data_IF_972699749239
#
_entry.id   IF_972699749239
#
_cell.length_a   1.000
_cell.length_b   1.000
_cell.length_c   1.000
_cell.angle_alpha   90.00
_cell.angle_beta   90.00
_cell.angle_gamma   90.00
#
_symmetry.space_group_name_H-M   'P 1'
#
loop_
_entity.id
_entity.type
_entity.pdbx_description
1 polymer ?
#
# COMPACT_ATOMS: atom_id res chain seq x y z
N UNK A 1 9.48 28.35 7.30
CA UNK A 1 10.33 28.33 6.74
C UNK A 1 11.29 27.37 8.01
N UNK A 2 11.35 26.11 7.36
CA UNK A 2 11.34 24.69 8.05
C UNK A 2 13.16 24.90 7.66
N UNK A 3 13.58 24.73 8.69
CA UNK A 3 15.53 24.96 9.32
C UNK A 3 15.79 23.52 9.03
N UNK A 4 16.22 23.34 7.63
CA UNK A 4 16.88 21.96 7.45
C UNK A 4 18.31 22.64 6.40
N UNK A 5 19.66 22.12 6.97
CA UNK A 5 20.87 22.68 6.55
C UNK A 5 21.11 21.92 5.70
N UNK A 6 20.86 22.78 4.08
CA UNK A 6 21.26 22.09 2.85
C UNK A 6 22.01 21.53 2.40
N UNK A 7 23.79 21.58 3.19
CA UNK A 7 24.62 21.25 3.20
C UNK A 7 24.28 19.53 3.83
N UNK A 8 24.51 19.47 4.93
CA UNK A 8 24.48 18.34 6.12
C UNK A 8 23.37 17.29 5.69
N UNK A 9 22.03 18.10 5.72
CA UNK A 9 20.96 17.21 5.63
C UNK A 9 21.12 16.19 6.74
N UNK A 10 20.97 17.17 7.92
CA UNK A 10 20.95 15.65 9.00
C UNK A 10 20.12 14.61 9.25
N UNK A 11 20.51 13.71 9.64
CA UNK A 11 19.11 12.56 9.44
C UNK A 11 18.51 12.74 10.90
N UNK A 12 17.16 12.38 10.91
CA UNK A 12 16.48 12.59 12.30
C UNK A 12 16.27 11.63 12.73
N UNK A 13 16.64 10.34 11.87
CA UNK A 13 16.52 9.17 12.81
C UNK A 13 14.77 8.71 13.29
N UNK A 14 13.86 9.14 12.88
CA UNK A 14 12.59 8.51 13.03
C UNK A 14 12.61 7.42 12.64
N UNK A 15 11.83 6.64 14.12
CA UNK A 15 11.40 5.38 14.03
C UNK A 15 10.82 5.19 12.67
N UNK A 16 11.03 3.75 11.98
CA UNK A 16 10.11 3.62 10.94
C UNK A 16 8.54 3.67 10.75
N UNK A 17 8.11 3.14 12.13
CA UNK A 17 6.85 2.74 13.18
C UNK A 17 6.25 4.06 12.94
N UNK A 18 7.08 5.15 13.58
CA UNK A 18 6.74 6.56 13.58
C UNK A 18 5.87 7.01 12.66
N UNK A 19 7.46 7.02 11.35
CA UNK A 19 7.41 7.66 10.06
C UNK A 19 6.03 6.79 9.22
N UNK A 20 5.98 5.63 9.75
CA UNK A 20 4.43 5.22 8.77
C UNK A 20 3.15 5.78 9.67
N UNK A 21 2.86 5.83 11.32
CA UNK A 21 1.75 6.19 11.82
C UNK A 21 1.98 7.97 11.60
N UNK A 22 2.60 8.65 10.45
CA UNK A 22 1.98 10.24 10.41
C UNK A 22 1.32 10.10 8.86
N UNK A 23 0.97 8.89 8.16
CA UNK A 23 0.01 8.62 7.03
C UNK A 23 -0.50 7.33 7.49
N UNK A 24 -0.66 6.68 8.70
CA UNK A 24 -1.50 5.83 9.02
C UNK A 24 -2.35 5.89 10.36
N UNK A 25 -3.53 5.20 10.97
CA UNK A 25 -3.98 5.10 11.90
C UNK A 25 -3.69 3.68 12.58
N UNK A 26 -3.76 3.99 13.65
CA UNK A 26 -3.47 2.19 14.66
C UNK A 26 -4.86 1.58 14.07
N UNK A 27 -4.53 0.38 13.98
CA UNK A 27 -5.39 -0.61 13.28
C UNK A 27 -5.91 -0.84 11.93
N UNK A 28 -5.34 0.28 10.63
CA UNK A 28 -5.43 0.28 9.54
C UNK A 28 -3.97 -0.31 9.02
N UNK A 29 -4.42 -1.03 7.60
CA UNK A 29 -3.46 -1.85 7.09
C UNK A 29 -2.79 -0.99 6.10
N UNK A 30 -1.10 -1.27 6.46
CA UNK A 30 0.00 -0.72 5.51
C UNK A 30 0.52 -1.68 4.26
N UNK A 31 0.22 -1.30 3.49
CA UNK A 31 0.51 -1.96 2.24
C UNK A 31 2.11 -2.16 1.95
N UNK A 32 3.36 -3.07 1.84
CA UNK A 32 4.55 -2.83 1.47
C UNK A 32 4.35 -3.62 0.02
N UNK A 33 5.75 -2.46 -0.53
CA UNK A 33 6.69 -3.56 -1.44
C UNK A 33 7.88 -3.57 -1.29
N UNK A 34 8.39 -4.82 -1.36
CA UNK A 34 9.87 -5.25 -1.72
C UNK A 34 10.42 -5.81 -3.09
N UNK A 35 11.14 -4.79 -3.41
CA UNK A 35 11.49 -4.47 -4.94
C UNK A 35 13.20 -4.75 -5.09
N UNK A 36 13.44 -5.89 -5.80
CA UNK A 36 15.02 -5.91 -5.86
C UNK A 36 15.46 -4.53 -7.00
N UNK A 37 15.92 -3.39 -6.34
CA UNK A 37 16.89 -2.50 -7.03
C UNK A 37 17.23 -2.07 -8.01
N UNK A 38 18.53 -3.03 -8.64
CA UNK A 38 19.24 -3.54 -9.66
C UNK A 38 18.83 -3.71 -10.39
N UNK A 39 18.08 -4.92 -10.76
CA UNK A 39 17.86 -6.00 -11.92
C UNK A 39 16.56 -5.81 -11.79
N UNK A 40 15.40 -5.77 -10.62
CA UNK A 40 14.17 -5.63 -10.91
C UNK A 40 13.64 -7.00 -11.06
N UNK A 41 14.08 -7.84 -11.25
CA UNK A 41 13.70 -9.35 -11.77
C UNK A 41 13.10 -9.70 -10.57
N UNK A 42 12.55 -9.44 -9.37
CA UNK A 42 11.80 -9.90 -8.40
C UNK A 42 11.37 -8.50 -7.78
N UNK A 43 10.30 -8.56 -7.00
CA UNK A 43 9.46 -8.18 -6.45
C UNK A 43 8.50 -8.80 -5.67
N UNK A 44 8.04 -8.39 -4.02
CA UNK A 44 7.02 -8.86 -3.37
C UNK A 44 6.35 -8.35 -2.55
N UNK A 45 5.03 -8.25 -2.59
CA UNK A 45 4.01 -7.51 -1.75
C UNK A 45 4.06 -7.90 -0.37
N UNK A 46 3.30 -7.36 0.44
CA UNK A 46 2.86 -7.66 1.83
C UNK A 46 2.25 -6.81 2.60
N UNK A 47 1.73 -6.66 3.37
CA UNK A 47 0.81 -6.44 4.50
C UNK A 47 0.82 -6.03 6.14
N UNK A 48 0.70 -5.48 6.68
CA UNK A 48 0.21 -5.45 8.29
C UNK A 48 -0.95 -4.66 8.50
N UNK A 49 -1.31 -4.84 9.56
CA UNK A 49 -1.79 -3.48 10.32
C UNK A 49 -0.91 -2.98 11.31
N UNK A 50 -1.35 -1.79 11.49
CA UNK A 50 -0.44 -0.66 12.50
C UNK A 50 -0.80 -1.00 13.67
N UNK A 51 -0.34 -2.01 14.82
CA UNK A 51 -0.88 -2.68 16.05
C UNK A 51 0.27 -2.12 16.82
N UNK A 52 0.08 -1.00 17.71
CA UNK A 52 0.82 -0.79 19.14
C UNK A 52 1.14 -2.02 19.81
N UNK A 53 1.16 -3.92 19.27
CA UNK A 53 1.59 -4.51 20.15
C UNK A 53 2.92 -4.64 19.21
N UNK A 54 3.70 -4.38 19.70
CA UNK A 54 5.19 -4.88 19.54
C UNK A 54 5.45 -5.92 18.49
N UNK A 55 5.07 -6.67 18.87
CA UNK A 55 4.70 -8.43 17.68
C UNK A 55 4.42 -8.37 16.35
N UNK A 56 3.49 -7.42 16.01
CA UNK A 56 3.13 -7.74 14.40
C UNK A 56 3.95 -6.82 13.59
N UNK A 57 4.28 -5.27 13.84
CA UNK A 57 5.26 -4.44 13.32
C UNK A 57 6.75 -4.67 13.07
N UNK A 58 7.32 -5.03 14.35
CA UNK A 58 8.71 -6.19 14.92
C UNK A 58 8.61 -7.40 13.67
N UNK A 59 7.78 -8.28 13.47
CA UNK A 59 7.63 -9.00 12.00
C UNK A 59 8.05 -8.38 11.03
N UNK A 60 7.14 -7.38 10.51
CA UNK A 60 7.46 -6.81 9.49
C UNK A 60 8.93 -6.43 9.37
N UNK A 61 9.63 -5.36 10.55
CA UNK A 61 10.91 -5.32 10.41
C UNK A 61 11.44 -6.36 10.31
N UNK A 62 11.68 -7.53 10.55
CA UNK A 62 12.43 -9.23 10.20
C UNK A 62 12.04 -9.01 8.71
N UNK A 63 10.89 -8.94 8.37
CA UNK A 63 10.71 -9.55 6.39
C UNK A 63 11.68 -7.94 5.49
N UNK A 64 11.66 -6.84 6.45
CA UNK A 64 12.03 -6.02 5.32
C UNK A 64 13.96 -6.42 5.76
N UNK A 65 14.25 -7.23 6.88
CA UNK A 65 16.03 -7.14 6.92
C UNK A 65 15.93 -8.35 5.85
N UNK A 66 15.29 -9.70 5.68
CA UNK A 66 15.70 -10.27 5.21
C UNK A 66 15.32 -9.97 3.84
N UNK A 67 14.69 -8.89 3.30
CA UNK A 67 14.58 -8.76 1.83
C UNK A 67 15.68 -7.58 1.15
N UNK A 68 16.09 -6.84 2.41
CA UNK A 68 17.71 -6.09 2.15
C UNK A 68 18.68 -7.11 1.68
N UNK A 69 18.53 -8.19 2.75
CA UNK A 69 19.74 -9.07 2.16
C UNK A 69 19.76 -9.66 0.91
N UNK A 70 18.67 -9.75 0.45
CA UNK A 70 18.39 -9.84 -0.66
C UNK A 70 18.30 -8.80 -2.08
N UNK A 71 19.10 -8.08 -1.66
CA UNK A 71 19.23 -6.98 -2.97
C UNK A 71 17.66 -5.88 -3.26
N UNK A 72 16.95 -5.89 -2.34
CA UNK A 72 15.20 -5.36 -2.15
C UNK A 72 15.46 -3.97 -1.51
N UNK A 73 14.82 -2.79 -2.32
CA UNK A 73 14.48 -1.25 -1.65
C UNK A 73 13.06 -1.80 -0.76
N UNK A 74 12.58 -0.99 0.20
CA UNK A 74 11.80 -1.54 0.87
C UNK A 74 10.85 -0.03 0.90
N UNK A 75 9.57 -0.19 0.29
CA UNK A 75 8.11 0.61 -0.37
C UNK A 75 7.25 0.87 0.37
N UNK A 76 6.62 1.43 0.76
CA UNK A 76 4.99 1.58 1.36
C UNK A 76 4.13 2.02 0.44
N UNK A 77 2.75 1.62 0.38
CA UNK A 77 1.49 2.73 -0.14
C UNK A 77 1.07 3.43 0.93
N UNK A 78 1.43 5.07 0.09
CA UNK A 78 1.12 6.41 0.79
C UNK A 78 -0.22 6.53 0.96
N UNK A 79 -1.09 6.26 0.02
CA UNK A 79 -2.66 6.46 0.83
C UNK A 79 -2.79 5.22 1.19
N UNK A 80 -4.28 5.11 1.79
CA UNK A 80 -5.26 3.86 2.59
C UNK A 80 -5.54 3.43 1.31
N UNK A 81 -6.25 2.37 2.06
CA UNK A 81 -7.30 1.23 1.18
C UNK A 81 -6.38 -0.17 1.00
N UNK A 82 -5.15 -0.07 0.08
CA UNK A 82 -4.88 -1.20 -0.95
C UNK A 82 -3.34 -0.70 -2.13
N UNK A 83 -3.31 -2.05 -2.69
CA UNK A 83 -2.13 -2.02 -3.71
C UNK A 83 -2.49 -1.29 -4.96
N UNK A 84 -3.58 -1.37 -5.39
CA UNK A 84 -4.28 -0.50 -6.65
C UNK A 84 -4.80 0.40 -6.57
N UNK A 85 -4.81 1.40 -7.52
CA UNK A 85 -5.53 2.78 -7.43
C UNK A 85 -7.08 2.57 -7.18
N UNK A 86 -7.61 1.36 -8.15
CA UNK A 86 -8.97 1.32 -7.50
C UNK A 86 -9.72 0.97 -5.67
N UNK A 87 -8.52 0.02 -5.34
CA UNK A 87 -8.73 0.12 -4.04
C UNK A 87 -8.69 1.02 -3.06
N UNK A 88 -7.73 1.62 -3.38
CA UNK A 88 -7.20 3.20 -2.30
C UNK A 88 -8.88 3.78 -1.99
N UNK A 89 -9.15 4.18 -0.76
CA UNK A 89 -10.41 4.66 -0.07
C UNK A 89 -10.17 5.91 0.68
N UNK A 90 -9.09 6.26 1.01
CA UNK A 90 -8.69 7.83 1.57
C UNK A 90 -7.44 7.75 1.04
N UNK A 91 -7.26 9.40 0.89
CA UNK A 91 -6.05 9.83 1.00
C UNK A 91 -5.08 10.31 2.54
N UNK A 92 -3.74 10.54 2.51
CA UNK A 92 -3.26 10.78 3.38
C UNK A 92 -2.46 11.75 2.90
N UNK A 93 -1.53 12.07 2.43
CA UNK A 93 -0.63 13.53 1.60
C UNK A 93 -0.61 13.28 0.07
N UNK A 94 -0.51 14.66 -0.44
CA UNK A 94 -0.23 14.98 -1.57
C UNK A 94 1.99 14.84 -1.97
N UNK A 95 2.42 14.39 -2.83
CA UNK A 95 3.85 13.78 -2.46
C UNK A 95 4.70 14.14 -4.05
N UNK A 96 5.84 14.80 -4.04
CA UNK A 96 6.19 14.43 -5.19
C UNK A 96 7.91 13.22 -4.78
N UNK A 97 8.71 13.15 -5.72
CA UNK A 97 9.40 12.50 -6.25
C UNK A 97 10.72 12.95 -7.02
N UNK A 98 11.48 13.30 -6.79
CA UNK A 98 12.63 14.46 -6.99
C UNK A 98 13.44 13.32 -7.26
N UNK A 99 13.68 12.96 -8.60
CA UNK A 99 15.36 12.56 -8.88
C UNK A 99 16.45 13.11 -9.74
N UNK A 100 17.39 13.21 -9.47
CA UNK A 100 18.73 14.48 -10.18
C UNK A 100 19.73 13.53 -10.67
N UNK A 101 19.72 11.88 -10.56
CA UNK A 101 20.72 10.93 -11.20
C UNK A 101 20.90 11.27 -12.58
N UNK A 102 19.48 11.85 -13.20
CA UNK A 102 19.57 11.51 -14.97
C UNK A 102 19.94 13.18 -15.25
N UNK A 103 20.11 13.24 -16.32
CA UNK A 103 20.13 14.91 -17.04
C UNK A 103 19.41 14.49 -18.30
N UNK A 104 18.37 14.83 -19.14
CA UNK A 104 18.29 14.85 -21.00
C UNK A 104 18.79 15.80 -21.54
N UNK A 105 20.05 15.38 -21.97
CA UNK A 105 20.85 16.27 -23.12
C UNK A 105 20.80 16.41 -24.35
N UNK A 106 19.35 15.83 -24.91
CA UNK A 106 18.91 15.83 -26.19
C UNK A 106 17.72 14.79 -26.75
N UNK A 107 17.33 14.84 -27.64
CA UNK A 107 16.71 14.10 -28.40
C UNK A 107 17.47 13.11 -29.83
N UNK A 108 17.24 12.03 -29.70
CA UNK A 108 18.22 11.32 -31.11
C UNK A 108 16.57 11.53 -32.18
N UNK A 109 17.34 11.05 -33.39
CA UNK A 109 16.54 11.06 -34.67
C UNK A 109 14.86 11.09 -34.77
N UNK A 110 14.93 9.97 -33.77
CA UNK A 110 13.39 9.08 -33.22
C UNK A 110 12.92 9.66 -32.47
N UNK A 111 13.10 10.77 -31.80
CA UNK A 111 12.67 11.22 -30.65
C UNK A 111 12.61 10.96 -28.85
N UNK A 112 13.54 10.11 -29.37
CA UNK A 112 13.80 9.41 -27.82
C UNK A 112 14.89 10.35 -27.38
N UNK A 113 14.98 10.40 -25.93
CA UNK A 113 15.49 11.28 -24.63
C UNK A 113 16.68 10.59 -24.44
N UNK A 114 17.89 11.55 -25.15
CA UNK A 114 19.54 11.10 -24.64
C UNK A 114 19.55 11.20 -23.04
N UNK A 115 20.13 10.58 -22.39
CA UNK A 115 20.94 10.56 -20.65
C UNK A 115 21.58 10.30 -20.50
N UNK A 116 21.91 11.71 -19.96
CA UNK A 116 23.20 12.10 -19.07
C UNK A 116 23.07 11.53 -17.89
N UNK A 117 24.00 10.84 -17.03
CA UNK A 117 24.15 10.43 -15.68
C UNK A 117 24.93 11.60 -14.92
N UNK A 118 24.03 11.83 -13.84
CA UNK A 118 24.90 13.35 -13.02
C UNK A 118 26.12 12.12 -12.29
N UNK A 119 27.07 13.03 -12.41
CA UNK A 119 28.31 12.92 -11.07
C UNK A 119 27.50 12.99 -9.35
N UNK A 120 28.18 12.81 -8.43
CA UNK A 120 28.32 12.79 -7.31
C UNK A 120 27.74 14.27 -6.65
N UNK A 121 29.06 15.02 -7.40
CA UNK A 121 28.62 16.17 -7.12
C UNK A 121 27.86 16.83 -8.04
N UNK A 122 27.20 16.63 -8.74
CA UNK A 122 26.33 17.59 -10.08
C UNK A 122 25.20 16.64 -8.80
N UNK A 123 24.45 15.80 -8.74
CA UNK A 123 23.27 15.65 -7.92
C UNK A 123 23.46 16.31 -6.51
N UNK A 124 24.68 16.41 -5.94
CA UNK A 124 24.56 17.52 -4.60
C UNK A 124 24.30 18.25 -4.83
N UNK A 125 24.61 19.18 -6.05
CA UNK A 125 24.57 20.55 -5.88
C UNK A 125 23.02 20.79 -6.54
N UNK A 126 22.33 19.82 -7.09
CA UNK A 126 21.16 19.84 -7.37
C UNK A 126 19.60 19.23 -6.73
N UNK A 127 20.71 18.69 -5.59
CA UNK A 127 19.75 18.36 -3.88
C UNK A 127 19.99 19.70 -3.23
N UNK A 128 21.15 20.30 -3.06
CA UNK A 128 20.53 21.61 -2.20
C UNK A 128 19.92 22.58 -3.46
N UNK A 129 20.45 23.56 -4.61
CA UNK A 129 19.35 23.86 -5.21
C UNK A 129 17.98 23.73 -5.17
N UNK A 130 17.25 22.30 -5.05
CA UNK A 130 15.99 22.00 -4.80
C UNK A 130 15.31 22.16 -3.62
N UNK A 131 16.31 22.09 -2.56
CA UNK A 131 16.11 22.15 -1.33
C UNK A 131 15.64 23.92 -1.25
N UNK A 132 16.70 24.66 -1.67
CA UNK A 132 16.40 26.05 -1.78
C UNK A 132 14.88 26.43 -2.05
N UNK A 133 14.83 25.84 -3.63
CA UNK A 133 13.33 25.60 -3.91
C UNK A 133 11.89 25.39 -3.21
N UNK A 134 12.49 24.64 -2.66
CA UNK A 134 11.22 23.84 -1.33
C UNK A 134 10.75 25.27 -0.62
N UNK A 135 12.12 25.50 0.33
CA UNK A 135 12.22 26.56 1.28
C UNK A 135 11.84 27.57 0.78
N UNK A 136 11.89 28.20 -0.51
CA UNK A 136 10.59 29.42 -1.09
C UNK A 136 8.92 29.17 -1.54
N UNK A 137 8.89 27.83 -1.31
CA UNK A 137 7.46 27.80 -1.26
C UNK A 137 6.54 28.13 -0.68
N UNK A 138 5.57 28.48 -0.89
CA UNK A 138 4.94 29.16 0.29
C UNK A 138 4.14 28.41 1.47
N UNK A 139 4.32 27.31 0.97
CA UNK A 139 3.53 25.77 1.72
C UNK A 139 4.87 25.27 2.16
N UNK A 140 5.20 24.94 3.58
CA UNK A 140 6.28 23.92 3.74
C UNK A 140 5.75 22.11 3.55
N UNK A 141 6.67 21.44 3.19
CA UNK A 141 6.29 19.82 3.16
C UNK A 141 6.19 19.60 4.61
N UNK A 142 5.42 18.48 5.15
CA UNK A 142 5.36 18.01 6.05
C UNK A 142 6.22 17.53 6.77
N UNK A 143 6.66 16.66 5.46
CA UNK A 143 7.67 15.13 5.81
C UNK A 143 8.68 15.44 4.70
N UNK A 144 10.09 15.58 4.47
CA UNK A 144 11.12 15.17 3.32
C UNK A 144 11.67 13.94 3.90
N UNK A 145 12.02 13.10 3.13
CA UNK A 145 12.58 11.66 3.14
C UNK A 145 13.99 11.80 1.77
N UNK A 146 15.34 12.06 2.23
CA UNK A 146 16.34 11.76 1.68
C UNK A 146 16.53 10.07 1.06
N UNK A 147 16.62 10.56 -0.66
CA UNK A 147 17.11 9.31 -1.57
C UNK A 147 18.01 9.07 -1.55
N UNK A 148 18.85 8.51 -2.00
CA UNK A 148 20.20 8.17 -3.17
C UNK A 148 20.62 9.61 -3.91
N UNK A 149 19.63 9.69 -4.87
CA UNK A 149 19.68 11.28 -6.19
C UNK A 149 18.82 11.85 -6.03
N UNK A 150 18.02 12.11 -4.57
CA UNK A 150 16.89 13.42 -4.64
C UNK A 150 15.99 12.90 -3.17
N UNK A 151 14.84 13.41 -3.60
CA UNK A 151 14.18 13.90 -2.12
C UNK A 151 12.53 12.86 -2.04
N UNK A 152 11.85 12.17 -1.27
CA UNK A 152 10.58 12.45 -1.27
C UNK A 152 10.10 13.09 -0.36
N UNK A 153 9.04 14.10 -0.96
CA UNK A 153 8.26 15.40 -0.18
C UNK A 153 7.41 14.98 0.28
N UNK A 154 5.80 15.35 1.05
CA UNK A 154 5.06 14.60 1.70
C UNK A 154 4.37 16.19 2.08
N UNK A 155 3.28 16.39 1.78
CA UNK A 155 2.24 17.38 2.43
C UNK A 155 1.06 16.72 3.04
N UNK A 156 1.44 16.40 4.48
CA UNK A 156 0.24 15.29 5.32
C UNK A 156 -1.05 16.22 5.06
N UNK A 157 -2.00 15.67 4.77
CA UNK A 157 -4.23 15.79 4.42
C UNK A 157 -4.42 15.30 6.04
N UNK A 158 -5.03 16.39 6.21
CA UNK A 158 -6.23 16.29 7.15
C UNK A 158 -7.09 15.30 6.90
N UNK A 159 -7.56 14.97 7.47
CA UNK A 159 -8.62 13.60 7.23
C UNK A 159 -9.89 14.52 7.03
N UNK A 160 -10.76 15.25 6.74
CA UNK A 160 -11.82 15.48 6.54
C UNK A 160 -11.32 16.67 5.44
N UNK A 161 -12.84 15.75 4.68
CA UNK A 161 -13.08 16.80 3.26
C UNK A 161 -12.08 16.45 2.66
N UNK A 162 -11.36 14.85 2.49
CA UNK A 162 -10.75 14.62 1.28
C UNK A 162 -11.34 14.40 0.24
N UNK A 163 -11.21 14.90 -1.46
CA UNK A 163 -11.57 14.01 -2.41
C UNK A 163 -10.38 13.57 -3.35
N UNK A 164 -10.63 12.18 -3.67
CA UNK A 164 -9.84 11.28 -4.83
C UNK A 164 -9.78 12.27 -6.01
N UNK A 165 -11.08 13.22 -6.29
CA UNK A 165 -10.79 13.78 -7.84
C UNK A 165 -9.98 14.47 -8.48
N UNK A 166 -9.51 15.00 -6.60
CA UNK A 166 -8.43 16.29 -6.71
C UNK A 166 -6.76 16.04 -6.58
N UNK A 167 -7.03 14.55 -6.20
CA UNK A 167 -5.37 13.97 -5.84
C UNK A 167 -4.72 14.10 -7.42
N UNK A 168 -5.29 13.39 -8.80
CA UNK A 168 -4.47 13.68 -10.11
C UNK A 168 -3.92 15.24 -10.23
N UNK A 169 -4.79 16.52 -10.15
CA UNK A 169 -4.91 17.49 -10.84
C UNK A 169 -3.85 18.34 -9.84
N UNK A 170 -3.94 17.99 -8.52
CA UNK A 170 -2.96 19.00 -7.54
C UNK A 170 -1.61 18.10 -7.80
N UNK A 171 -1.63 16.41 -8.11
CA UNK A 171 0.05 16.08 -8.44
C UNK A 171 0.98 16.50 -9.26
N UNK A 172 -0.32 16.96 -10.65
CA UNK A 172 0.09 17.63 -12.10
C UNK A 172 0.93 19.12 -11.34
N UNK A 173 0.28 19.53 -10.56
CA UNK A 173 0.49 20.90 -10.46
C UNK A 173 1.64 20.53 -9.61
N UNK A 174 1.96 19.92 -8.34
CA UNK A 174 3.14 19.69 -7.91
C UNK A 174 4.07 19.49 -8.86
N UNK A 175 3.81 18.44 -9.81
CA UNK A 175 5.26 18.10 -10.81
C UNK A 175 5.65 19.19 -11.65
N UNK A 176 4.71 20.01 -12.05
CA UNK A 176 4.52 21.05 -12.76
C UNK A 176 6.01 21.87 -12.04
N UNK A 177 5.29 22.57 -10.88
CA UNK A 177 5.86 23.30 -9.91
C UNK A 177 7.41 23.27 -9.86
N UNK A 178 8.00 21.73 -9.29
CA UNK A 178 9.04 21.05 -8.80
C UNK A 178 9.85 20.55 -10.14
N UNK A 179 9.18 20.47 -10.71
CA UNK A 179 9.96 20.24 -12.18
C UNK A 179 10.38 18.28 -11.96
N UNK A 180 9.53 17.34 -11.34
CA UNK A 180 9.78 15.47 -10.58
C UNK A 180 9.25 15.03 -11.36
N UNK A 181 9.30 13.84 -11.35
CA UNK A 181 8.71 12.47 -12.54
C UNK A 181 7.45 12.51 -12.45
N UNK A 182 7.20 12.70 -13.69
CA UNK A 182 5.83 13.15 -14.82
C UNK A 182 4.52 12.09 -14.04
N UNK A 183 5.22 10.89 -13.96
CA UNK A 183 4.18 9.54 -13.26
C UNK A 183 3.82 9.55 -12.01
N UNK A 184 4.17 10.74 -11.47
CA UNK A 184 3.79 10.17 -10.02
C UNK A 184 2.27 10.75 -9.42
N UNK A 185 1.18 10.57 -10.22
CA UNK A 185 -0.07 10.83 -10.25
C UNK A 185 -0.91 9.78 -9.52
N UNK A 186 -0.35 8.51 -9.60
CA UNK A 186 -1.46 7.14 -9.21
C UNK A 186 -2.07 7.22 -7.28
N UNK A 187 -2.91 7.17 -7.79
CA UNK A 187 -2.92 6.74 -5.87
C UNK A 187 -2.63 6.02 -5.20
N UNK A 188 -1.94 4.68 -5.94
CA UNK A 188 -1.34 3.64 -5.25
C UNK A 188 0.01 4.09 -4.65
N UNK A 189 0.85 5.25 -5.22
CA UNK A 189 1.87 5.22 -5.22
C UNK A 189 2.57 4.92 -4.15
N UNK A 190 3.83 4.15 -4.74
CA UNK A 190 4.49 3.45 -3.63
C UNK A 190 6.27 3.90 -3.72
N UNK A 191 6.43 5.15 -2.27
CA UNK A 191 7.66 5.12 -1.71
C UNK A 191 8.58 4.78 -0.71
N UNK A 192 10.04 5.19 -0.55
CA UNK A 192 10.38 4.63 0.30
C UNK A 192 10.50 5.00 1.74
N UNK A 193 11.02 3.81 2.78
CA UNK A 193 10.39 3.83 3.64
C UNK A 193 12.45 4.27 4.33
N UNK A 194 12.33 5.48 5.37
CA UNK A 194 13.53 5.80 6.30
C UNK A 194 14.29 4.94 6.57
N UNK A 195 15.47 4.76 7.02
CA UNK A 195 16.18 3.92 7.54
C UNK A 195 16.94 2.28 7.10
N UNK A 196 16.28 1.85 5.87
CA UNK A 196 16.30 1.21 5.19
C UNK A 196 17.54 1.96 3.93
N UNK A 197 18.31 0.32 3.03
CA UNK A 197 19.43 0.84 1.88
C UNK A 197 18.82 1.32 0.68
N UNK A 198 18.89 2.09 -0.07
CA UNK A 198 19.07 2.20 -1.61
C UNK A 198 19.86 1.24 -2.36
N UNK A 199 19.86 0.11 -2.95
CA UNK A 199 20.60 -0.55 -3.05
C UNK A 199 20.43 -1.03 -4.88
N UNK A 200 20.54 -0.34 -5.78
CA UNK A 200 20.53 0.10 -7.13
C UNK A 200 21.84 -0.07 -7.43
N UNK A 201 22.96 0.04 -6.88
CA UNK A 201 24.67 -0.01 -6.81
C UNK A 201 24.63 -0.32 -5.70
N UNK A 202 24.74 -2.35 -5.04
CA UNK A 202 25.04 -2.37 -3.99
C UNK A 202 26.25 -2.19 -3.25
N UNK A 203 27.13 -2.10 -4.28
CA UNK A 203 28.55 -1.56 -3.89
C UNK A 203 28.98 -0.12 -3.14
N UNK A 204 27.48 0.86 -3.67
CA UNK A 204 27.92 2.00 -2.78
C UNK A 204 26.30 1.96 -2.68
N UNK A 205 25.87 2.07 -1.36
CA UNK A 205 24.81 1.53 -0.73
C UNK A 205 24.29 3.04 -0.20
N UNK A 206 23.16 3.32 -0.61
CA UNK A 206 22.65 4.75 0.29
C UNK A 206 21.68 4.46 1.68
N UNK A 207 21.74 5.23 2.63
CA UNK A 207 20.67 4.85 3.83
C UNK A 207 19.55 5.76 3.72
N UNK A 208 18.36 5.41 3.27
CA UNK A 208 17.13 6.40 3.25
C UNK A 208 17.06 7.15 4.34
N UNK A 209 17.38 8.64 4.80
CA UNK A 209 17.17 9.75 5.92
C UNK A 209 16.08 10.31 5.84
N UNK A 210 15.44 10.44 7.24
CA UNK A 210 14.32 11.84 7.21
C UNK A 210 14.83 12.70 7.52
N UNK A 211 15.41 13.76 6.76
CA UNK A 211 15.84 14.86 7.27
C UNK A 211 14.59 16.27 7.65
N UNK A 212 13.43 15.60 7.19
CA UNK A 212 12.03 16.64 8.05
C UNK A 212 10.97 16.30 8.25
N UNK A 213 10.44 16.23 9.38
CA UNK A 213 9.70 15.14 9.86
C UNK A 213 8.35 16.05 10.89
N UNK A 214 7.30 16.51 10.42
CA UNK A 214 6.34 16.78 11.27
C UNK A 214 5.05 16.26 10.80
N UNK A 215 4.17 15.60 11.67
CA UNK A 215 3.47 15.09 11.63
C UNK A 215 2.12 15.43 11.91
N UNK A 216 2.08 16.53 12.89
CA UNK A 216 1.04 17.96 13.13
C UNK A 216 1.20 18.40 11.76
N UNK A 217 1.43 19.14 11.20
CA UNK A 217 1.47 20.33 10.05
C UNK A 217 1.12 19.29 8.85
N UNK A 218 -0.33 19.30 9.13
CA UNK A 218 -0.90 18.61 7.83
C UNK A 218 -2.69 20.09 7.10
N UNK A 219 -2.39 19.90 5.20
CA UNK A 219 -3.46 20.76 5.46
C UNK A 219 -4.60 19.89 4.39
N UNK A 220 -5.49 21.03 3.58
CA UNK A 220 -6.55 20.86 2.92
C UNK A 220 -5.97 20.78 1.83
N UNK A 221 -6.49 20.07 1.04
CA UNK A 221 -6.18 20.07 -0.65
C UNK A 221 -6.41 21.31 -1.26
N UNK A 222 -7.35 22.25 -0.41
CA UNK A 222 -7.32 23.72 -1.37
C UNK A 222 -6.54 24.41 -0.81
N UNK A 223 -5.61 24.46 0.50
CA UNK A 223 -4.33 25.12 0.87
C UNK A 223 -3.36 24.70 -0.44
N UNK A 224 -3.02 23.30 -0.40
CA UNK A 224 -2.27 22.89 -0.87
C UNK A 224 -2.25 23.36 -2.90
N UNK A 225 -3.46 23.63 -3.15
CA UNK A 225 -3.64 23.77 -4.33
C UNK A 225 -3.86 25.50 -5.02
N UNK A 226 -3.86 26.13 -3.50
CA UNK A 226 -3.59 27.76 -3.50
C UNK A 226 -2.54 28.15 -3.81
N UNK A 227 -1.16 27.25 -3.11
CA UNK A 227 -0.36 27.64 -2.98
C UNK A 227 0.80 27.08 -4.46
N UNK A 228 0.26 26.47 -4.92
CA UNK A 228 0.55 25.61 -6.14
C UNK A 228 -0.58 26.91 -7.45
N UNK A 229 -0.90 27.80 -7.28
CA UNK A 229 -2.39 28.41 -7.89
C UNK A 229 -2.57 27.64 -9.38
N UNK A 230 -3.22 26.30 -8.33
CA UNK A 230 -4.07 25.63 -9.51
C UNK A 230 -5.69 25.84 -9.31
N UNK A 231 -6.43 26.30 -9.71
CA UNK A 231 -8.28 26.30 -9.42
C UNK A 231 -8.62 25.27 -9.67
N UNK A 232 -8.97 24.64 -8.48
CA UNK A 232 -10.03 24.09 -8.14
C UNK A 232 -11.17 23.82 -8.53
N UNK A 233 -12.05 25.14 -8.83
CA UNK A 233 -13.21 25.27 -9.55
C UNK A 233 -13.56 24.69 -10.85
N UNK A 234 -12.22 25.13 -11.77
CA UNK A 234 -12.51 24.61 -12.82
C UNK A 234 -12.46 23.11 -13.20
N UNK A 235 -11.29 22.72 -12.70
CA UNK A 235 -11.20 21.20 -12.04
C UNK A 235 -12.45 20.54 -11.37
N UNK A 236 -13.07 20.96 -10.91
CA UNK A 236 -14.82 20.44 -10.05
C UNK A 236 -15.55 20.57 -11.37
N UNK A 237 -15.76 21.81 -11.98
CA UNK A 237 -16.32 21.98 -12.74
C UNK A 237 -16.28 20.94 -14.10
N UNK A 238 -14.95 20.98 -14.47
CA UNK A 238 -14.59 19.51 -15.75
C UNK A 238 -15.10 18.29 -15.22
N UNK A 239 -15.28 17.43 -13.72
CA UNK A 239 -15.78 16.19 -13.23
C UNK A 239 -17.41 16.46 -12.93
N UNK A 240 -17.26 17.28 -12.78
CA UNK A 240 -18.90 17.44 -12.89
C UNK A 240 -19.72 17.45 -14.18
N UNK A 241 -18.99 17.65 -15.41
CA UNK A 241 -19.58 17.74 -16.41
C UNK A 241 -18.82 16.27 -17.23
N UNK A 242 -18.19 15.86 -16.53
CA UNK A 242 -17.90 14.52 -16.93
C UNK A 242 -18.49 13.18 -16.16
N UNK A 243 -18.66 13.90 -14.91
CA UNK A 243 -19.88 12.98 -14.39
C UNK A 243 -21.30 12.90 -15.31
N UNK A 244 -21.99 14.27 -15.25
CA UNK A 244 -22.94 14.25 -16.12
C UNK A 244 -23.35 13.53 -17.77
N UNK A 245 -22.35 13.16 -18.24
CA UNK A 245 -22.02 12.99 -19.01
C UNK A 245 -22.00 11.05 -19.73
N UNK A 246 -21.43 10.78 -18.03
CA UNK A 246 -21.51 9.18 -18.18
C UNK A 246 -22.45 8.60 -16.85
N UNK A 247 -23.57 9.88 -16.42
CA UNK A 247 -24.79 9.62 -15.88
C UNK A 247 -25.90 9.17 -16.86
N UNK A 248 -25.44 9.75 -18.19
CA UNK A 248 -26.82 9.54 -19.30
C UNK A 248 -26.29 8.73 -19.98
N UNK A 249 -25.22 7.70 -20.26
CA UNK A 249 -25.01 6.56 -20.47
C UNK A 249 -25.48 5.62 -19.64
N UNK A 250 -25.25 5.48 -18.33
CA UNK A 250 -25.65 4.59 -17.70
C UNK A 250 -26.89 4.53 -17.36
N UNK A 251 -27.46 5.71 -16.88
CA UNK A 251 -29.31 5.90 -17.23
C UNK A 251 -29.49 4.37 -18.26
N UNK A 252 -29.54 4.18 -18.90
CA UNK A 252 -29.61 3.43 -19.96
C UNK A 252 -29.74 2.08 -19.62
N UNK A 253 -28.88 1.60 -18.93
CA UNK A 253 -28.06 0.23 -18.28
C UNK A 253 -29.70 0.01 -17.29
N UNK A 254 -29.68 0.68 -16.00
CA UNK A 254 -30.14 0.53 -14.87
C UNK A 254 -32.18 0.24 -15.14
N UNK A 255 -32.83 -0.20 -16.19
CA UNK A 255 -33.76 -0.25 -16.19
C UNK A 255 -34.20 -2.10 -15.25
N UNK A 256 -33.22 -3.04 -15.83
CA UNK A 256 -33.12 -4.20 -15.26
C UNK A 256 -32.87 -4.80 -14.10
N UNK A 257 -33.19 -4.40 -13.01
CA UNK A 257 -33.05 -5.46 -11.84
C UNK A 257 -33.85 -4.97 -10.59
N UNK A 258 -34.60 -5.54 -9.86
CA UNK A 258 -35.08 -5.75 -8.44
C UNK A 258 -34.70 -6.79 -7.28
N UNK A 259 -34.80 -6.72 -6.69
CA UNK A 259 -34.08 -8.08 -5.59
C UNK A 259 -35.08 -8.70 -5.18
N UNK A 260 -34.47 -9.71 -4.76
CA UNK A 260 -35.40 -11.08 -4.01
C UNK A 260 -34.07 -11.88 -3.42
N UNK A 261 -34.32 -11.31 -2.06
CA UNK A 261 -33.68 -12.15 -0.32
C UNK A 261 -33.12 -13.41 -0.21
N UNK A 262 -32.11 -13.15 0.36
CA UNK A 262 -31.79 -14.15 1.43
C UNK A 262 -31.17 -15.38 1.14
N UNK A 263 -29.90 -15.80 1.85
CA UNK A 263 -29.02 -15.87 3.09
C UNK A 263 -27.81 -15.92 3.20
N UNK A 264 -27.69 -14.91 4.12
CA UNK A 264 -26.27 -14.43 4.66
C UNK A 264 -25.43 -16.17 5.39
N UNK A 265 -24.03 -15.98 4.53
CA UNK A 265 -23.10 -16.93 5.54
C UNK A 265 -22.32 -16.20 6.56
N UNK A 266 -23.21 -17.04 7.69
CA UNK A 266 -22.70 -15.89 9.05
C UNK A 266 -21.38 -16.54 9.63
N UNK A 267 -20.99 -17.73 9.44
CA UNK A 267 -20.09 -18.59 9.93
C UNK A 267 -19.91 -19.51 9.09
N UNK A 268 -18.47 -20.15 9.59
CA UNK A 268 -17.50 -21.15 8.78
C UNK A 268 -18.56 -22.62 9.35
N UNK A 269 -18.63 -23.13 8.31
CA UNK A 269 -18.70 -24.82 8.73
C UNK A 269 -18.23 -25.73 8.56
N UNK A 270 -18.16 -26.66 9.79
CA UNK A 270 -16.44 -27.46 9.76
C UNK A 270 -17.31 -28.45 9.53
N UNK A 271 -17.21 -29.47 8.44
CA UNK A 271 -18.37 -30.57 7.88
C UNK A 271 -17.79 -32.01 7.83
N UNK A 272 -16.38 -31.95 8.64
CA UNK A 272 -15.59 -33.10 9.06
C UNK A 272 -14.36 -33.36 10.39
N UNK A 273 -14.20 -34.18 10.78
CA UNK A 273 -13.26 -34.22 11.41
C UNK A 273 -11.81 -34.21 10.81
N UNK A 274 -11.54 -33.00 11.38
CA UNK A 274 -9.82 -33.27 10.63
C UNK A 274 -9.00 -33.71 11.42
N UNK A 275 -7.71 -34.30 10.89
CA UNK A 275 -6.56 -34.85 11.48
C UNK A 275 -6.03 -34.09 12.20
N UNK A 276 -5.53 -34.37 13.19
CA UNK A 276 -4.30 -33.82 13.96
C UNK A 276 -2.83 -34.04 13.52
N UNK A 277 -3.06 -32.41 13.15
CA UNK A 277 -1.91 -32.55 12.60
C UNK A 277 -1.21 -30.94 13.27
N UNK A 278 0.45 -31.67 13.78
CA UNK A 278 1.10 -30.24 14.38
C UNK A 278 2.05 -29.70 13.23
N UNK A 279 1.86 -28.53 13.69
CA UNK A 279 2.84 -27.29 12.65
C UNK A 279 3.81 -26.86 13.43
N UNK A 280 4.83 -26.66 12.81
CA UNK A 280 6.10 -25.59 13.77
C UNK A 280 6.17 -24.61 13.60
N UNK A 281 5.57 -23.46 12.94
CA UNK A 281 5.37 -22.51 12.14
C UNK A 281 4.09 -21.90 12.17
N UNK A 282 3.96 -20.67 12.30
CA UNK A 282 2.63 -19.84 11.61
C UNK A 282 2.87 -19.67 10.22
N UNK A 283 3.58 -19.94 9.47
CA UNK A 283 3.66 -20.42 8.06
C UNK A 283 2.83 -21.24 7.42
N UNK A 284 3.63 -22.69 7.94
CA UNK A 284 3.20 -24.00 7.58
C UNK A 284 1.71 -23.61 7.97
N UNK A 285 0.74 -23.73 9.27
CA UNK A 285 -0.63 -23.42 9.41
C UNK A 285 -1.00 -22.72 8.43
N UNK A 286 -0.49 -21.44 8.02
CA UNK A 286 -1.23 -20.17 6.75
C UNK A 286 -1.02 -21.08 5.72
N UNK A 287 0.13 -21.46 5.41
CA UNK A 287 -0.24 -22.39 3.95
C UNK A 287 -1.14 -23.79 3.81
N UNK A 288 -1.49 -24.54 5.03
CA UNK A 288 -1.93 -25.76 5.28
C UNK A 288 -3.78 -24.61 5.32
N UNK A 289 -3.96 -24.03 6.03
CA UNK A 289 -5.29 -23.90 5.71
C UNK A 289 -5.95 -22.94 4.45
N UNK A 290 -4.91 -22.31 3.55
CA UNK A 290 -4.87 -21.76 2.44
C UNK A 290 -5.16 -23.41 1.28
N UNK A 291 -4.95 -24.02 1.81
CA UNK A 291 -5.20 -25.64 0.72
C UNK A 291 -6.37 -26.22 1.30
N UNK A 292 -7.31 -25.68 2.15
CA UNK A 292 -8.37 -26.42 2.70
C UNK A 292 -9.21 -26.23 1.58
N UNK A 293 -10.66 -27.02 0.80
CA UNK A 293 -11.01 -26.91 0.25
C UNK A 293 -12.33 -25.95 0.72
N UNK A 294 -12.35 -24.78 -0.24
CA UNK A 294 -12.62 -23.99 0.30
C UNK A 294 -14.49 -23.78 0.36
N UNK A 295 -15.20 -24.66 -0.74
CA UNK A 295 -16.68 -25.04 -0.53
C UNK A 295 -17.48 -25.87 0.93
N UNK A 296 -16.23 -26.67 1.00
CA UNK A 296 -16.46 -27.61 2.49
C UNK A 296 -16.23 -26.76 3.38
N UNK A 297 -15.08 -25.87 3.80
CA UNK A 297 -15.29 -25.25 4.77
C UNK A 297 -16.39 -23.37 5.13
N UNK A 298 -16.64 -23.51 3.75
CA UNK A 298 -17.96 -22.12 4.20
C UNK A 298 -19.41 -23.21 3.89
N UNK A 299 -19.18 -24.08 3.69
CA UNK A 299 -20.54 -25.07 3.76
C UNK A 299 -21.15 -24.50 2.28
N UNK A 300 -20.60 -24.57 1.14
CA UNK A 300 -20.96 -23.82 -0.20
C UNK A 300 -21.35 -25.40 -1.03
N UNK A 301 -22.63 -25.38 -1.19
CA UNK A 301 -22.69 -26.45 -2.45
C UNK A 301 -22.64 -26.61 -4.04
N UNK A 302 -21.51 -26.45 -3.78
CA UNK A 302 -21.32 -26.11 -5.86
C UNK A 302 -19.59 -26.73 -5.90
N UNK A 303 -19.68 -27.05 -7.16
CA UNK A 303 -18.19 -27.95 -7.51
C UNK A 303 -17.43 -27.11 -7.76
N UNK A 304 -16.22 -26.83 -7.52
CA UNK A 304 -15.26 -25.99 -8.34
C UNK A 304 -15.53 -25.30 -9.72
N UNK A 305 -14.98 -23.98 -9.94
CA UNK A 305 -14.93 -23.34 -11.10
C UNK A 305 -17.02 -23.59 -11.89
N UNK A 306 -17.67 -24.09 -10.73
CA UNK A 306 -19.50 -23.39 -10.67
C UNK A 306 -19.88 -22.03 -10.58
N UNK A 307 -20.27 -21.70 -10.97
CA UNK A 307 -20.96 -20.21 -10.78
C UNK A 307 -22.37 -20.61 -9.34
N UNK A 308 -22.21 -19.78 -8.63
CA UNK A 308 -23.01 -19.91 -7.43
C UNK A 308 -23.40 -18.45 -7.13
N UNK A 309 -24.02 -17.95 -6.30
CA UNK A 309 -24.07 -16.89 -5.42
C UNK A 309 -24.01 -16.33 -4.75
N UNK A 310 -23.30 -14.87 -4.53
CA UNK A 310 -21.67 -14.69 -3.94
C UNK A 310 -22.29 -14.34 -2.40
N UNK A 311 -21.16 -15.03 -1.20
CA UNK A 311 -21.53 -14.70 0.17
C UNK A 311 -21.29 -13.11 0.43
N UNK A 312 -21.44 -12.56 -0.64
CA UNK A 312 -21.00 -11.01 0.58
C UNK A 312 -21.88 -9.89 0.33
N UNK A 313 -22.99 -10.22 -1.25
CA UNK A 313 -23.81 -9.45 -1.75
C UNK A 313 -25.04 -10.13 -2.05
N UNK A 314 -26.43 -9.71 -2.42
CA UNK A 314 -27.40 -10.18 -3.19
C UNK A 314 -27.07 -10.06 -4.76
N UNK A 315 -27.46 -11.11 -5.32
CA UNK A 315 -27.09 -11.45 -6.39
C UNK A 315 -28.70 -11.73 -7.42
N UNK A 316 -29.07 -11.61 -8.21
CA UNK A 316 -29.87 -12.06 -9.28
C UNK A 316 -29.33 -13.25 -9.87
N UNK A 317 -28.26 -13.28 -10.32
CA UNK A 317 -27.99 -14.09 -11.14
C UNK A 317 -26.31 -14.72 -10.55
N UNK A 318 -26.28 -15.89 -10.35
CA UNK A 318 -24.95 -16.63 -9.79
C UNK A 318 -23.56 -15.72 -10.09
N UNK A 319 -22.70 -14.98 -9.57
CA UNK A 319 -21.68 -14.10 -9.97
C UNK A 319 -20.14 -14.59 -9.11
N UNK A 320 -20.42 -15.37 -8.53
CA UNK A 320 -19.16 -15.93 -7.98
C UNK A 320 -18.67 -17.46 -8.32
N UNK A 321 -17.54 -17.73 -7.95
CA UNK A 321 -17.00 -18.84 -8.32
C UNK A 321 -16.07 -19.07 -7.54
N UNK A 322 -15.28 -20.68 -7.11
CA UNK A 322 -14.41 -20.99 -6.38
C UNK A 322 -14.05 -22.16 -7.40
N UNK A 323 -12.37 -21.48 -7.63
CA UNK A 323 -11.89 -22.32 -8.72
C UNK A 323 -10.82 -22.43 -7.70
N UNK A 324 -10.03 -24.20 -8.03
CA UNK A 324 -8.99 -25.42 -7.68
C UNK A 324 -7.87 -25.25 -8.44
N UNK A 325 -6.43 -24.64 -8.35
CA UNK A 325 -5.97 -24.87 -8.99
C UNK A 325 -4.62 -25.55 -8.04
N UNK A 326 -4.21 -27.00 -8.82
CA UNK A 326 -2.97 -27.66 -7.54
C UNK A 326 -3.07 -27.46 -5.91
N UNK A 327 -4.78 -27.61 -5.88
CA UNK A 327 -5.12 -27.61 -4.14
C UNK A 327 -4.85 -26.40 -3.63
N UNK A 328 -4.37 -25.07 -3.91
CA UNK A 328 -5.08 -24.12 -4.22
C UNK A 328 -6.44 -23.17 -4.49
N UNK A 329 -6.91 -23.16 -3.22
CA UNK A 329 -8.74 -22.51 -3.57
C UNK A 329 -8.76 -21.12 -3.42
N UNK A 330 -9.43 -20.41 -4.32
CA UNK A 330 -9.79 -18.97 -5.09
C UNK A 330 -11.10 -18.78 -4.83
N UNK A 331 -11.59 -17.88 -3.94
CA UNK A 331 -12.86 -17.31 -4.48
C UNK A 331 -12.98 -16.37 -5.11
N UNK A 332 -14.02 -16.35 -6.06
CA UNK A 332 -14.11 -15.11 -6.97
C UNK A 332 -15.22 -14.22 -6.92
N UNK A 333 -16.04 -13.37 -6.67
CA UNK A 333 -17.37 -12.58 -7.32
C UNK A 333 -17.22 -12.03 -8.62
N UNK A 334 -17.75 -12.09 -9.48
CA UNK A 334 -17.45 -11.22 -11.13
C UNK A 334 -18.64 -9.84 -11.15
N UNK A 335 -19.39 -9.93 -9.75
CA UNK A 335 -20.34 -8.86 -9.88
C UNK A 335 -19.23 -7.17 -9.51
N UNK A 336 -19.95 -6.54 -10.18
CA UNK A 336 -19.19 -4.95 -10.48
C UNK A 336 -19.38 -4.24 -9.06
N UNK A 337 -20.83 -5.11 -8.24
CA UNK A 337 -21.22 -4.20 -7.26
C UNK A 337 -20.56 -4.50 -5.53
N UNK A 338 -20.12 -6.18 -5.90
CA UNK A 338 -19.11 -6.63 -5.35
C UNK A 338 -18.48 -5.59 -4.46
N UNK A 339 -18.40 -5.79 -3.20
CA UNK A 339 -17.31 -4.90 -2.13
C UNK A 339 -16.42 -5.30 -2.29
N UNK A 340 -16.02 -7.04 -2.42
CA UNK A 340 -15.03 -7.54 -1.93
C UNK A 340 -14.35 -8.44 -3.75
N UNK A 341 -15.00 -7.97 -4.94
CA UNK A 341 -14.06 -8.40 -5.81
C UNK A 341 -12.72 -7.95 -5.72
N UNK A 342 -11.70 -9.21 -6.07
CA UNK A 342 -10.54 -9.42 -6.06
C UNK A 342 -10.26 -10.05 -7.38
N UNK A 343 -9.39 -9.36 -8.59
CA UNK A 343 -8.77 -10.14 -10.04
C UNK A 343 -7.75 -11.47 -9.43
N UNK A 344 -7.60 -11.50 -7.80
CA UNK A 344 -6.70 -12.64 -7.55
C UNK A 344 -7.13 -13.76 -6.89
N UNK A 345 -8.36 -13.44 -6.71
CA UNK A 345 -9.69 -14.33 -5.68
C UNK A 345 -8.56 -14.29 -4.14
N UNK A 346 -10.08 -14.63 -3.34
CA UNK A 346 -9.64 -14.43 -2.02
C UNK A 346 -9.62 -15.80 -1.79
N UNK A 347 -8.24 -16.03 -0.59
CA UNK A 347 -8.46 -17.24 0.39
C UNK A 347 -9.18 -17.57 1.52
N UNK A 348 -9.19 -18.53 1.66
CA UNK A 348 -10.50 -18.79 3.06
C UNK A 348 -10.02 -17.33 4.51
N UNK A 349 -8.51 -17.25 4.28
CA UNK A 349 -8.20 -16.54 5.73
C UNK A 349 -8.94 -14.96 4.84
N UNK A 350 -9.15 -14.76 4.27
CA UNK A 350 -9.29 -12.70 2.91
C UNK A 350 -10.96 -13.07 3.57
N UNK A 351 -11.41 -14.39 3.30
CA UNK A 351 -12.46 -14.31 3.22
C UNK A 351 -13.10 -14.46 4.85
N UNK A 352 -12.54 -14.48 5.85
CA UNK A 352 -12.50 -14.83 7.20
C UNK A 352 -12.67 -13.29 7.65
N UNK A 353 -11.59 -12.55 7.44
CA UNK A 353 -11.13 -11.21 7.56
C UNK A 353 -12.30 -10.32 7.06
N UNK A 354 -13.26 -10.71 6.25
CA UNK A 354 -14.20 -9.67 5.63
C UNK A 354 -15.27 -10.02 6.14
N UNK A 355 -15.79 -11.19 6.46
CA UNK A 355 -16.90 -11.49 6.87
C UNK A 355 -16.87 -11.32 8.52
N UNK A 356 -15.72 -11.32 9.35
CA UNK A 356 -15.75 -11.21 10.66
C UNK A 356 -15.07 -9.68 11.10
N UNK A 357 -14.56 -8.92 9.88
CA UNK A 357 -14.03 -7.78 10.06
C UNK A 357 -13.16 -7.86 11.30
N UNK A 358 -12.06 -9.01 11.22
CA UNK A 358 -11.21 -9.04 11.82
C UNK A 358 -9.79 -9.16 11.24
N UNK A 359 -8.91 -9.26 12.26
CA UNK A 359 -7.08 -8.79 11.82
C UNK A 359 -6.68 -10.45 11.31
N UNK A 360 -5.73 -10.24 10.44
CA UNK A 360 -5.18 -11.71 10.02
C UNK A 360 -4.83 -12.35 10.79
N UNK A 361 -4.14 -12.08 11.80
CA UNK A 361 -4.06 -13.26 12.77
C UNK A 361 -4.99 -13.65 13.53
N UNK A 362 -6.19 -12.69 14.00
CA UNK A 362 -7.68 -13.51 14.70
C UNK A 362 -8.32 -14.22 13.76
N UNK A 363 -7.92 -13.79 12.43
CA UNK A 363 -8.46 -14.84 11.36
C UNK A 363 -7.93 -16.21 11.45
N UNK A 364 -6.73 -16.58 11.27
CA UNK A 364 -6.09 -17.05 11.63
C UNK A 364 -6.05 -18.12 12.49
N UNK A 365 -6.00 -17.53 14.14
CA UNK A 365 -6.83 -17.85 14.97
C UNK A 365 -8.12 -18.59 15.56
N UNK A 366 -9.11 -17.79 14.63
CA UNK A 366 -10.65 -18.41 14.63
C UNK A 366 -10.34 -19.63 13.71
N UNK A 367 -9.61 -19.42 12.03
CA UNK A 367 -9.46 -20.49 11.52
C UNK A 367 -9.11 -22.08 12.67
N UNK A 368 -7.90 -21.54 13.46
CA UNK A 368 -7.10 -22.98 13.85
C UNK A 368 -7.72 -23.18 15.44
N UNK A 369 -8.81 -22.79 15.64
CA UNK A 369 -9.79 -22.79 16.78
C UNK A 369 -11.05 -23.66 15.90
N UNK A 370 -11.25 -23.41 14.59
CA UNK A 370 -12.57 -24.38 13.95
C UNK A 370 -11.67 -25.39 13.18
N UNK A 371 -10.72 -25.86 13.06
CA UNK A 371 -9.86 -26.98 12.45
C UNK A 371 -9.12 -27.62 13.60
N UNK A 372 -9.25 -27.27 14.77
CA UNK A 372 -8.80 -27.94 15.87
C UNK A 372 -6.95 -27.86 16.14
N UNK A 373 -6.50 -26.91 15.35
CA UNK A 373 -4.73 -26.94 15.44
C UNK A 373 -4.40 -25.99 16.25
N UNK A 374 -3.64 -26.79 17.30
CA UNK A 374 -3.24 -25.71 18.31
C UNK A 374 -1.87 -25.09 17.43
N UNK A 375 -1.95 -23.85 18.00
CA UNK A 375 -0.58 -22.74 17.65
C UNK A 375 0.53 -23.29 17.98
N UNK A 376 1.94 -22.81 17.28
CA UNK A 376 3.07 -23.25 17.97
C UNK A 376 2.93 -21.96 19.44
N UNK A 377 3.49 -22.76 20.38
CA UNK A 377 3.04 -21.44 21.60
C UNK A 377 4.50 -20.78 21.85
N UNK A 378 3.84 -19.89 22.72
CA UNK A 378 4.77 -18.81 23.52
C UNK A 378 6.47 -18.63 23.27
N UNK A 379 6.85 -19.35 22.67
CA UNK A 379 8.63 -19.58 22.81
C UNK A 379 9.12 -18.35 21.97
N UNK A 380 8.67 -17.48 20.95
CA UNK A 380 9.27 -16.58 20.85
C UNK A 380 9.99 -15.45 21.31
N UNK A 381 8.82 -15.18 22.26
CA UNK A 381 9.03 -14.06 23.74
C UNK A 381 10.35 -14.31 24.16
N UNK A 382 11.24 -15.34 24.34
CA UNK A 382 12.64 -15.72 25.03
C UNK A 382 13.55 -15.17 24.28
N UNK A 383 13.57 -15.04 23.00
CA UNK A 383 15.09 -14.72 22.28
C UNK A 383 15.34 -13.14 23.03
N UNK A 384 14.19 -12.77 22.59
CA UNK A 384 14.94 -11.37 23.54
C UNK A 384 15.54 -10.93 25.22
N UNK A 385 15.51 -11.81 25.61
CA UNK A 385 15.85 -12.04 27.44
C UNK A 385 16.83 -12.64 27.62
N UNK A 386 18.15 -13.21 27.17
CA UNK A 386 19.57 -13.80 26.67
C UNK A 386 20.58 -13.22 26.28
N UNK A 387 20.23 -11.61 26.02
CA UNK A 387 21.57 -11.15 25.93
C UNK A 387 21.31 -9.53 26.57
N UNK A 388 20.71 -9.31 27.54
CA UNK A 388 20.86 -8.42 28.35
C UNK A 388 21.51 -8.54 29.85
N UNK A 389 22.14 -8.80 30.27
CA UNK A 389 23.03 -9.33 31.59
C UNK A 389 24.03 -10.21 31.14
N UNK A 390 25.23 -9.74 30.62
CA UNK A 390 26.69 -10.57 31.25
C UNK A 390 27.26 -9.11 30.64
N UNK A 391 27.83 -8.55 31.71
CA UNK A 391 28.76 -8.05 31.91
C UNK A 391 29.82 -7.43 31.08
#
# INVERSE_FOLDING_TARGET
>A
MFDIDIYNRKDLQIDDFQFLLAFKELGQPVFFRMAQDSTKAFAKSENCLMLDTEEEYEFMRMVFKRYQGKGCGIFFVVNNGGQRSKDITSLTAHFGDADFGKEVTGFDENGKKIIKYRTDDEIEKSKQDFLIQLKQFEIEPSIIVETKNGFHFYWLLKKENQDLSLFKPIQKAIINKFNTDPNIVDLNRILRIPNYLHLKDPSNPFRIKCIKFDSHLRYTQHEIADALQCDLQIIQNNISKKIEANIKENKVLEEKCKPSVLKEVTDIVVLKEWENKEFNTIEDIVDYLRRQDMGEVLGIKSEPNVAFRCIFHDDNHPSAVITNKQGVYKYFCNSPICKFHNENGLDIIDIVCKMKSITFIEAVKYLCQKFSIEMPDERWKNLKRKNIYRI
#
